data_IF_973298253099
#
_entry.id   IF_973298253099
#
_cell.length_a   1.000
_cell.length_b   1.000
_cell.length_c   1.000
_cell.angle_alpha   90.00
_cell.angle_beta   90.00
_cell.angle_gamma   90.00
#
_symmetry.space_group_name_H-M   'P 1'
#
loop_
_entity.id
_entity.type
_entity.pdbx_description
1 polymer ?
#
# COMPACT_ATOMS: atom_id res chain seq x y z
N UNK A 1 9.59 -15.22 7.69
CA UNK A 1 9.74 -16.12 8.11
C UNK A 1 9.87 -16.83 7.97
N UNK A 2 10.45 -18.38 8.48
CA UNK A 2 11.18 -19.28 7.70
C UNK A 2 10.49 -20.38 6.27
N UNK A 3 9.53 -20.21 6.00
CA UNK A 3 8.32 -20.63 5.12
C UNK A 3 8.47 -19.47 3.90
N UNK A 4 8.29 -17.96 4.82
CA UNK A 4 8.62 -17.20 2.97
C UNK A 4 10.27 -17.42 2.80
N UNK A 5 11.22 -17.38 3.47
CA UNK A 5 12.35 -17.89 2.72
C UNK A 5 12.22 -19.30 2.19
N UNK A 6 11.98 -20.13 2.65
CA UNK A 6 12.02 -21.39 1.37
C UNK A 6 10.99 -21.10 0.37
N UNK A 7 10.20 -20.46 0.25
CA UNK A 7 9.32 -20.34 -1.40
C UNK A 7 9.49 -19.12 -2.07
N UNK A 8 10.58 -18.16 -1.44
CA UNK A 8 10.19 -17.20 -2.23
C UNK A 8 12.00 -16.45 -2.30
N UNK A 9 12.86 -16.87 -1.33
CA UNK A 9 14.39 -16.46 -1.38
C UNK A 9 14.82 -17.28 -2.34
N UNK A 10 16.09 -16.39 -3.17
CA UNK A 10 16.62 -16.50 -4.47
C UNK A 10 18.29 -16.56 -4.21
N UNK A 11 18.85 -17.85 -4.35
CA UNK A 11 20.58 -17.47 -5.01
C UNK A 11 20.91 -16.75 -5.72
N UNK A 12 21.07 -15.29 -5.87
CA UNK A 12 20.60 -14.27 -6.64
C UNK A 12 22.49 -14.82 -7.41
N UNK A 13 23.80 -14.51 -6.80
CA UNK A 13 24.82 -14.49 -7.18
C UNK A 13 25.68 -15.89 -7.58
N UNK A 14 24.53 -16.94 -7.08
CA UNK A 14 24.81 -18.52 -7.64
C UNK A 14 25.57 -19.05 -7.38
N UNK A 15 26.13 -18.46 -5.61
CA UNK A 15 27.07 -19.18 -5.08
C UNK A 15 26.76 -20.08 -4.45
N UNK A 16 25.77 -21.01 -4.48
CA UNK A 16 25.19 -22.08 -3.75
C UNK A 16 24.64 -21.88 -2.31
N UNK A 17 24.49 -20.73 -2.04
CA UNK A 17 24.05 -20.29 -0.48
C UNK A 17 23.11 -19.25 -0.59
N UNK A 18 22.02 -19.33 0.08
CA UNK A 18 21.00 -18.28 -0.20
C UNK A 18 21.62 -17.69 1.34
N UNK A 19 22.56 -16.39 1.36
CA UNK A 19 22.35 -15.43 1.90
C UNK A 19 21.64 -14.40 2.45
N UNK A 20 20.36 -14.45 3.03
CA UNK A 20 19.81 -13.16 3.35
C UNK A 20 20.10 -11.77 3.89
N UNK A 21 21.46 -12.02 4.07
CA UNK A 21 22.38 -10.67 4.96
C UNK A 21 22.74 -9.86 3.84
N UNK A 22 23.34 -10.54 2.46
CA UNK A 22 24.06 -9.99 1.49
C UNK A 22 22.77 -9.54 0.86
N UNK A 23 23.55 -8.14 -0.08
CA UNK A 23 22.59 -7.10 -0.51
C UNK A 23 22.16 -8.07 -1.65
N UNK A 24 22.93 -9.17 -2.60
CA UNK A 24 22.25 -9.41 -3.69
C UNK A 24 21.03 -10.16 -3.71
N UNK A 25 21.64 -11.31 -2.59
CA UNK A 25 20.45 -12.20 -2.21
C UNK A 25 18.92 -11.54 -1.86
N UNK A 26 19.29 -10.77 -0.86
CA UNK A 26 18.33 -10.33 0.29
C UNK A 26 17.73 -9.27 -0.68
N UNK A 27 18.05 -7.97 -1.89
CA UNK A 27 17.08 -7.75 -3.33
C UNK A 27 16.59 -8.76 -3.56
N UNK A 28 17.04 -9.44 -4.39
CA UNK A 28 16.33 -10.53 -5.01
C UNK A 28 14.69 -11.13 -4.97
N UNK A 29 15.43 -11.74 -3.32
CA UNK A 29 14.83 -12.26 -2.58
C UNK A 29 13.21 -11.66 -2.32
N UNK A 30 13.54 -9.71 -2.29
CA UNK A 30 12.63 -9.42 -1.29
C UNK A 30 11.70 -8.92 -2.87
N UNK A 31 12.25 -8.63 -4.29
CA UNK A 31 11.98 -8.20 -5.33
C UNK A 31 11.06 -9.37 -6.02
N UNK A 32 11.52 -10.32 -6.10
CA UNK A 32 10.48 -12.54 -5.97
C UNK A 32 9.46 -12.37 -5.15
N UNK A 33 9.84 -12.01 -4.15
CA UNK A 33 8.75 -12.02 -3.12
C UNK A 33 7.14 -11.09 -3.88
N UNK A 34 7.84 -9.74 -3.72
CA UNK A 34 6.78 -8.39 -4.35
C UNK A 34 6.44 -9.16 -5.63
N UNK A 35 6.64 -9.35 -6.84
CA UNK A 35 6.53 -10.10 -7.59
C UNK A 35 5.14 -11.09 -7.30
N UNK A 36 5.55 -11.98 -6.71
CA UNK A 36 4.72 -13.24 -6.91
C UNK A 36 3.49 -12.73 -6.29
N UNK A 37 3.60 -11.66 -5.30
CA UNK A 37 2.28 -11.55 -4.50
C UNK A 37 1.68 -10.39 -5.21
N UNK A 38 2.02 -10.51 -6.87
CA UNK A 38 1.07 -9.54 -7.64
C UNK A 38 1.69 -7.83 -7.91
N UNK A 39 2.51 -7.58 -7.44
CA UNK A 39 2.56 -5.82 -7.32
C UNK A 39 3.06 -5.44 -8.48
N UNK A 40 2.39 -4.37 -9.23
CA UNK A 40 2.09 -4.34 -10.80
C UNK A 40 3.30 -2.74 -10.95
N UNK A 41 4.12 -2.87 -11.97
CA UNK A 41 4.96 -2.13 -12.03
C UNK A 41 4.35 -0.59 -12.84
N UNK A 42 4.44 0.84 -12.48
CA UNK A 42 4.08 1.81 -12.37
C UNK A 42 2.74 2.12 -11.70
N UNK A 43 2.05 0.93 -11.61
CA UNK A 43 0.67 1.15 -10.07
C UNK A 43 0.46 2.09 -9.25
N UNK A 44 0.12 3.06 -9.27
CA UNK A 44 0.04 3.94 -7.89
C UNK A 44 -0.12 2.77 -6.38
N UNK A 45 0.71 3.30 -5.39
CA UNK A 45 0.14 2.64 -4.35
C UNK A 45 -1.15 3.51 -3.58
N UNK A 46 -0.84 5.03 -3.31
CA UNK A 46 -2.47 5.29 -2.20
C UNK A 46 -1.76 7.09 -3.02
N UNK A 47 -2.89 7.72 -2.65
CA UNK A 47 -3.37 9.45 -2.81
C UNK A 47 -3.43 9.75 -1.36
N UNK A 48 -2.85 10.81 -0.67
CA UNK A 48 -3.78 11.07 0.69
C UNK A 48 -4.81 12.29 -0.03
N UNK A 49 -5.80 12.43 0.88
CA UNK A 49 -7.07 13.23 0.44
C UNK A 49 -7.63 13.70 1.39
N UNK A 50 -8.59 14.61 1.28
CA UNK A 50 -9.28 15.40 2.09
C UNK A 50 -10.51 14.78 2.18
N UNK A 51 -11.13 13.95 2.91
CA UNK A 51 -12.61 13.64 2.96
C UNK A 51 -13.87 14.87 3.61
N UNK A 52 -14.57 14.72 2.17
CA UNK A 52 -15.98 15.30 2.99
C UNK A 52 -16.97 14.69 3.90
N UNK A 53 -17.44 15.70 4.98
CA UNK A 53 -18.40 15.01 5.65
C UNK A 53 -19.42 13.79 5.55
N UNK A 54 -20.00 13.92 4.21
CA UNK A 54 -20.80 13.07 4.00
C UNK A 54 -20.24 11.48 4.02
N UNK A 55 -18.88 11.56 3.34
CA UNK A 55 -18.69 10.33 3.11
C UNK A 55 -19.21 8.79 3.71
N UNK A 56 -19.46 7.83 3.28
CA UNK A 56 -20.22 6.84 4.00
C UNK A 56 -19.25 6.26 4.47
N UNK A 57 -19.48 5.67 5.90
CA UNK A 57 -18.23 5.47 7.24
C UNK A 57 -18.52 4.15 6.66
N UNK A 58 -19.05 3.33 5.94
CA UNK A 58 -18.80 1.80 5.17
C UNK A 58 -17.79 1.73 4.35
N UNK A 59 -17.41 2.79 3.64
CA UNK A 59 -16.23 3.29 2.77
C UNK A 59 -14.95 3.50 3.24
N UNK A 60 -14.88 3.46 5.09
CA UNK A 60 -13.38 3.95 5.66
C UNK A 60 -13.20 2.31 6.29
N UNK A 61 -11.97 2.44 5.91
CA UNK A 61 -11.09 0.47 6.63
C UNK A 61 -10.16 1.52 7.37
N UNK A 62 -10.40 0.75 8.63
CA UNK A 62 -9.55 1.30 9.59
C UNK A 62 -8.68 0.01 10.16
N UNK A 63 -8.87 -0.96 9.01
CA UNK A 63 -8.12 -2.14 9.82
C UNK A 63 -7.61 -2.53 8.69
N UNK A 64 -6.15 -3.33 8.76
CA UNK A 64 -4.67 -3.84 7.60
C UNK A 64 -5.64 -5.06 7.19
N UNK A 65 -6.24 -5.91 8.40
CA UNK A 65 -6.96 -7.30 8.10
C UNK A 65 -7.08 -7.76 6.50
N UNK A 66 -8.22 -7.16 6.25
CA UNK A 66 -8.60 -7.16 5.06
C UNK A 66 -9.54 -6.11 4.79
N UNK A 67 -9.41 -4.70 3.42
CA UNK A 67 -9.60 -3.67 2.75
C UNK A 67 -11.06 -4.20 2.40
N UNK A 68 -12.06 -3.43 2.60
CA UNK A 68 -14.10 -3.69 1.93
C UNK A 68 -14.21 -2.15 1.64
N UNK A 69 -15.23 -2.27 0.60
CA UNK A 69 -16.19 -1.87 -0.37
C UNK A 69 -15.23 -0.82 -1.24
N UNK A 70 -14.59 -1.72 -1.53
CA UNK A 70 -13.19 -1.17 -3.12
C UNK A 70 -14.16 -0.49 -4.12
N UNK A 71 -13.94 0.41 -4.47
CA UNK A 71 -14.40 1.29 -5.48
C UNK A 71 -14.07 1.63 -7.31
N UNK A 72 -14.05 1.94 -7.62
CA UNK A 72 -13.43 2.73 -9.07
C UNK A 72 -13.35 4.17 -8.55
N UNK A 73 -11.87 4.31 -8.79
CA UNK A 73 -11.61 5.94 -8.24
C UNK A 73 -12.48 7.16 -8.15
N UNK A 74 -13.21 6.72 -10.03
CA UNK A 74 -14.06 8.12 -10.10
C UNK A 74 -15.22 7.85 -9.08
N UNK A 75 -16.06 7.04 -8.70
CA UNK A 75 -16.66 6.84 -7.28
C UNK A 75 -16.13 7.48 -6.36
N UNK A 76 -14.88 6.82 -5.68
CA UNK A 76 -14.13 7.59 -4.63
C UNK A 76 -13.99 9.27 -4.94
N UNK A 77 -13.91 9.98 -5.53
CA UNK A 77 -13.96 11.03 -6.06
C UNK A 77 -14.81 11.92 -5.64
N UNK A 78 -15.94 11.40 -5.14
CA UNK A 78 -17.29 12.14 -5.14
C UNK A 78 -16.91 12.27 -3.60
N UNK A 79 -16.05 12.04 -2.86
CA UNK A 79 -16.46 12.22 -1.03
C UNK A 79 -14.78 12.85 -0.82
N UNK A 80 -14.11 13.66 -1.59
CA UNK A 80 -13.15 14.54 -1.50
C UNK A 80 -13.10 15.99 -1.69
N UNK A 81 -12.81 17.11 -1.17
CA UNK A 81 -12.88 18.36 -1.24
C UNK A 81 -12.22 19.32 -1.75
N UNK A 82 -10.86 18.63 -2.29
CA UNK A 82 -9.99 18.97 -2.97
C UNK A 82 -9.61 18.04 -4.31
N UNK A 83 -10.11 17.76 -4.99
CA UNK A 83 -9.93 17.52 -6.30
C UNK A 83 -9.18 17.83 -6.82
N UNK A 84 -7.72 17.65 -6.31
CA UNK A 84 -6.68 18.02 -7.23
C UNK A 84 -6.27 17.06 -8.44
N UNK A 85 -5.69 17.79 -9.62
CA UNK A 85 -6.09 16.71 -10.82
C UNK A 85 -4.66 15.38 -10.95
N UNK A 86 -5.29 14.43 -9.88
CA UNK A 86 -4.30 13.10 -9.32
C UNK A 86 -4.13 12.42 -10.51
N UNK A 87 -3.07 12.61 -11.38
CA UNK A 87 -2.69 11.31 -13.06
C UNK A 87 -2.87 10.10 -12.44
N UNK A 88 -4.30 9.77 -11.99
CA UNK A 88 -4.39 8.40 -11.97
C UNK A 88 -5.72 7.81 -12.71
N UNK A 89 -5.43 6.87 -13.03
CA UNK A 89 -6.97 6.25 -13.72
C UNK A 89 -8.18 6.22 -13.03
N UNK A 90 -9.02 6.83 -13.23
CA UNK A 90 -10.68 6.70 -12.73
C UNK A 90 -11.15 5.74 -13.30
N UNK A 91 -10.61 4.32 -13.30
CA UNK A 91 -11.16 3.43 -13.77
C UNK A 91 -10.54 1.90 -12.50
N UNK A 92 -9.46 2.94 -11.45
CA UNK A 92 -8.68 2.23 -11.44
C UNK A 92 -9.50 1.92 -9.70
N UNK A 93 -9.60 -0.03 -9.56
CA UNK A 93 -10.26 0.34 -7.76
C UNK A 93 -9.54 0.66 -6.62
N UNK A 94 -10.01 1.33 -5.88
CA UNK A 94 -9.19 1.86 -4.67
C UNK A 94 -9.98 1.52 -3.36
N UNK A 95 -10.23 1.52 -2.30
CA UNK A 95 -10.37 1.72 -0.96
C UNK A 95 -9.95 3.09 0.04
N UNK A 96 -11.06 3.22 0.63
CA UNK A 96 -10.34 4.46 1.45
C UNK A 96 -10.31 4.15 3.38
N UNK A 97 -8.77 4.44 3.57
CA UNK A 97 -8.03 4.28 4.37
C UNK A 97 -8.20 4.85 5.60
N UNK A 98 -8.51 4.94 6.67
CA UNK A 98 -8.09 6.23 8.05
C UNK A 98 -7.61 5.25 9.07
N UNK A 99 -6.12 5.45 9.14
CA UNK A 99 -5.33 4.55 9.27
C UNK A 99 -4.81 4.64 10.92
N UNK A 100 -5.62 5.86 11.54
CA UNK A 100 -5.12 6.28 12.82
C UNK A 100 -6.83 6.62 13.88
N UNK A 101 -7.66 6.04 13.26
CA UNK A 101 -9.13 6.16 14.04
C UNK A 101 -8.79 5.23 14.91
N UNK A 102 -8.29 4.12 15.07
CA UNK A 102 -8.01 3.22 16.26
C UNK A 102 -7.24 3.16 17.49
N UNK A 103 -6.64 4.32 17.10
CA UNK A 103 -5.21 4.63 18.17
C UNK A 103 -5.00 6.06 18.84
N UNK A 104 -6.07 6.95 17.85
CA UNK A 104 -6.27 8.41 18.61
C UNK A 104 -7.62 8.57 19.38
N UNK A 105 -7.62 8.73 20.40
CA UNK A 105 -8.93 9.12 20.76
C UNK A 105 -9.45 10.00 20.72
N UNK A 106 -11.07 10.25 20.17
CA UNK A 106 -11.99 11.12 19.80
C UNK A 106 -10.95 11.77 18.51
N UNK A 107 -10.55 10.92 17.81
CA UNK A 107 -10.29 11.35 16.59
C UNK A 107 -11.65 11.46 15.26
N UNK A 108 -12.33 12.58 14.67
CA UNK A 108 -12.58 12.47 13.66
C UNK A 108 -12.42 11.68 12.51
N UNK A 109 -13.45 10.73 12.08
CA UNK A 109 -12.71 9.55 11.41
C UNK A 109 -12.55 9.81 10.10
N UNK A 110 -11.88 10.81 9.33
CA UNK A 110 -11.80 11.69 8.44
C UNK A 110 -10.18 12.15 8.07
N UNK A 111 -9.52 12.12 8.97
CA UNK A 111 -8.12 12.59 8.85
C UNK A 111 -6.96 11.77 9.69
N UNK A 112 -5.85 11.63 8.99
CA UNK A 112 -5.75 11.34 7.86
C UNK A 112 -6.56 10.29 6.97
N UNK A 113 -6.50 10.99 5.55
CA UNK A 113 -7.59 9.80 4.93
C UNK A 113 -6.69 9.23 3.73
N UNK A 114 -6.32 7.81 3.04
CA UNK A 114 -6.15 7.73 1.55
C UNK A 114 -6.83 6.95 0.76
N UNK A 115 -6.74 7.23 -0.25
CA UNK A 115 -7.27 6.10 -1.33
C UNK A 115 -5.86 5.54 -1.67
N UNK A 116 -5.95 3.81 -1.26
CA UNK A 116 -5.33 3.23 -1.75
C UNK A 116 -5.47 2.09 -2.67
N UNK A 117 -4.39 1.75 -3.74
CA UNK A 117 -4.74 0.85 -4.96
C UNK A 117 -4.28 -0.45 -4.29
N UNK A 118 -4.38 -1.47 -5.67
CA UNK A 118 -4.03 -2.68 -5.31
C UNK A 118 -2.32 -2.70 -5.13
N UNK A 119 -1.55 -2.30 -5.15
CA UNK A 119 -0.12 -2.00 -4.84
C UNK A 119 -0.08 -1.96 -3.60
N UNK A 120 -0.92 -1.27 -2.89
CA UNK A 120 -0.89 -1.17 -1.59
C UNK A 120 -1.15 -2.25 -0.29
N UNK A 121 -2.05 -2.61 -1.19
CA UNK A 121 -2.76 -4.16 -0.51
C UNK A 121 -1.95 -5.43 -1.01
N UNK A 122 -0.87 -5.15 -1.55
CA UNK A 122 -0.01 -6.37 -1.95
C UNK A 122 0.98 -5.78 -0.70
N UNK A 123 1.42 -4.88 -0.29
CA UNK A 123 2.33 -4.39 0.57
C UNK A 123 2.08 -5.21 1.80
N UNK A 124 0.26 -5.30 2.29
CA UNK A 124 -0.14 -5.45 3.14
C UNK A 124 -0.16 -6.70 3.67
N UNK A 125 0.72 -7.91 2.29
CA UNK A 125 0.79 -8.94 2.57
C UNK A 125 1.91 -9.50 3.23
N UNK A 126 3.30 -8.40 3.10
CA UNK A 126 4.13 -9.04 3.73
C UNK A 126 4.03 -8.31 5.18
N UNK A 127 3.44 -7.66 5.45
CA UNK A 127 2.78 -6.59 6.47
C UNK A 127 1.69 -5.91 7.33
N UNK A 128 0.74 -6.96 7.86
CA UNK A 128 -0.67 -6.36 7.86
C UNK A 128 -0.97 -4.77 8.85
N UNK A 129 -0.29 -3.88 8.29
CA UNK A 129 -0.53 -2.87 9.00
C UNK A 129 -0.48 -1.53 7.87
N UNK A 130 -1.66 -0.66 8.50
CA UNK A 130 -2.13 -0.04 7.45
C UNK A 130 -1.04 1.15 7.56
N UNK A 131 0.24 1.68 8.52
CA UNK A 131 1.00 2.50 8.55
C UNK A 131 2.16 2.13 8.04
N UNK A 132 2.63 0.78 8.16
CA UNK A 132 3.85 0.04 7.51
C UNK A 132 3.74 -0.04 5.94
N UNK A 133 2.44 0.16 5.48
CA UNK A 133 2.03 0.16 4.06
C UNK A 133 2.13 1.13 3.37
N UNK A 134 1.99 2.46 3.88
CA UNK A 134 1.77 4.28 3.71
C UNK A 134 3.47 4.74 3.75
N UNK A 135 4.37 3.90 4.97
CA UNK A 135 5.75 4.31 5.11
C UNK A 135 6.85 3.61 4.04
N UNK A 136 6.57 1.78 3.73
CA UNK A 136 7.04 1.48 2.37
C UNK A 136 6.52 2.87 1.32
N UNK A 137 5.04 2.80 1.16
CA UNK A 137 5.12 3.66 -0.41
C UNK A 137 5.48 4.92 -0.08
N UNK A 138 5.79 5.90 0.79
CA UNK A 138 6.10 7.04 0.78
C UNK A 138 7.84 7.21 0.68
N UNK A 139 8.82 5.91 0.96
CA UNK A 139 10.01 5.72 1.08
C UNK A 139 10.57 5.58 -0.35
N UNK A 140 9.23 4.78 -1.16
CA UNK A 140 9.71 4.58 -2.75
C UNK A 140 9.39 5.79 -3.22
N UNK A 141 8.91 6.67 -3.14
CA UNK A 141 8.44 7.92 -3.62
C UNK A 141 9.71 9.06 -3.29
N UNK A 142 10.23 8.99 -2.36
CA UNK A 142 11.25 9.62 -1.77
C UNK A 142 12.89 9.10 -2.45
N UNK A 143 12.64 7.89 -2.83
CA UNK A 143 13.88 7.74 -3.57
C UNK A 143 13.85 7.94 -4.98
N UNK A 144 13.05 8.08 -5.84
CA UNK A 144 12.56 8.64 -7.45
C UNK A 144 13.34 9.91 -7.26
N UNK A 145 13.01 10.70 -5.84
CA UNK A 145 13.49 12.07 -5.80
C UNK A 145 15.23 12.24 -5.55
N UNK A 146 15.31 11.30 -5.33
CA UNK A 146 17.27 10.72 -4.86
C UNK A 146 18.27 10.55 -5.97
N UNK A 147 17.99 9.72 -7.11
CA UNK A 147 18.24 9.11 -8.04
C UNK A 147 18.41 10.47 -9.07
#
# INVERSE_FOLDING_TARGET
MPTTIKNYALDYDKNNIIELKSTADSFASAANYINKIGWKKNEPCFIRVSLTEDVPKKLLNTSAKKLHNKKKFSYLMKFIDNKEDYNIDKNLIGAIITPDKDIIPDSKNLEPAYIVFNNYEKILKWNRSLRFGLAVCVLKDKFTNAL
#
